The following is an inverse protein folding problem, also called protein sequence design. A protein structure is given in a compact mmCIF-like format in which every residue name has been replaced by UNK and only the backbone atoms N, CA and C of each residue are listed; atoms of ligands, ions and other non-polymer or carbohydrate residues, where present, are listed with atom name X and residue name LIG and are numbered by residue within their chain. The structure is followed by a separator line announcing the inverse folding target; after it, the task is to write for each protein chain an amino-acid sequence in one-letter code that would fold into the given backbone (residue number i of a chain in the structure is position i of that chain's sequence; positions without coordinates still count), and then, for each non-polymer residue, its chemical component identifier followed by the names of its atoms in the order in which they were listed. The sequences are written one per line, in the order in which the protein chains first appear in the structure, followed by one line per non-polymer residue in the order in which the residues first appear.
data_IF_427801100030
#
_entry.id   IF_427801100030
#
_cell.length_a   1.000
_cell.length_b   1.000
_cell.length_c   1.000
_cell.angle_alpha   90.00
_cell.angle_beta   90.00
_cell.angle_gamma   90.00
#
_symmetry.space_group_name_H-M   'P 1'
#
loop_
_entity.id
_entity.type
_entity.pdbx_description
1 polymer ?
#
# COMPACT_ATOMS: atom_id res chain seq x y z
N UNK A 1 -47.75 -28.24 6.81
CA UNK A 1 -46.33 -28.75 7.34
C UNK A 1 -45.53 -28.19 6.39
N UNK A 2 -44.44 -27.13 6.63
CA UNK A 2 -44.13 -26.36 7.73
C UNK A 2 -43.13 -25.32 6.46
N UNK A 3 -43.41 -24.21 6.47
CA UNK A 3 -42.64 -22.88 7.00
C UNK A 3 -41.36 -23.05 7.22
N UNK A 4 -40.58 -22.31 6.41
CA UNK A 4 -39.27 -22.10 7.33
C UNK A 4 -38.35 -21.24 5.79
N UNK A 5 -38.85 -19.76 5.83
CA UNK A 5 -37.86 -18.90 6.78
C UNK A 5 -36.56 -18.60 6.25
N UNK A 6 -36.17 -18.08 4.58
CA UNK A 6 -35.54 -17.20 4.59
C UNK A 6 -35.51 -15.63 5.26
N UNK A 7 -35.44 -15.60 6.26
CA UNK A 7 -34.87 -14.45 7.37
C UNK A 7 -33.34 -14.42 7.51
N UNK A 8 -32.70 -13.89 6.47
CA UNK A 8 -31.05 -13.40 6.83
C UNK A 8 -30.71 -11.98 6.36
N UNK A 9 -31.75 -11.30 7.58
CA UNK A 9 -31.21 -10.05 7.82
C UNK A 9 -30.72 -9.55 7.09
N UNK A 10 -31.52 -8.45 6.63
CA UNK A 10 -31.16 -7.15 6.06
C UNK A 10 -30.85 -6.14 7.16
N UNK A 11 -29.88 -5.95 7.10
CA UNK A 11 -28.55 -5.15 8.33
C UNK A 11 -29.21 -3.27 8.08
N UNK A 12 -30.52 -3.09 8.83
CA UNK A 12 -31.39 -1.78 8.83
C UNK A 12 -30.69 -0.71 8.50
N UNK A 13 -29.06 -0.20 8.27
CA UNK A 13 -28.70 1.16 8.58
C UNK A 13 -27.42 1.11 7.72
N UNK A 14 -28.02 0.82 6.55
CA UNK A 14 -26.62 1.38 5.87
C UNK A 14 -27.13 2.26 4.59
N UNK A 15 -27.19 3.41 4.73
CA UNK A 15 -27.27 4.66 3.75
C UNK A 15 -26.39 4.53 2.65
N UNK A 16 -26.28 4.09 1.63
CA UNK A 16 -25.96 4.56 0.66
C UNK A 16 -26.08 5.71 -0.57
N UNK A 17 -25.13 6.92 0.09
CA UNK A 17 -25.26 8.29 -0.30
C UNK A 17 -25.05 7.93 -1.65
N UNK A 18 -25.71 7.68 -2.83
CA UNK A 18 -25.25 7.84 -4.39
C UNK A 18 -25.70 9.30 -4.42
N UNK A 19 -24.33 10.14 -4.42
CA UNK A 19 -24.50 11.42 -4.90
C UNK A 19 -25.66 11.86 -6.54
N UNK A 20 -26.45 12.35 -6.30
CA UNK A 20 -26.99 12.25 -7.71
C UNK A 20 -26.77 14.45 -8.26
N UNK A 21 -25.66 13.71 -9.36
CA UNK A 21 -25.74 15.01 -9.98
C UNK A 21 -27.36 15.32 -10.78
N UNK A 22 -27.98 16.52 -10.07
CA UNK A 22 -28.51 17.00 -11.44
C UNK A 22 -27.94 18.35 -12.14
N UNK A 23 -27.75 17.75 -13.58
CA UNK A 23 -27.82 18.85 -14.48
C UNK A 23 -29.25 19.57 -14.99
N UNK A 24 -29.08 20.64 -14.53
CA UNK A 24 -30.25 21.89 -14.76
C UNK A 24 -30.44 21.71 -16.31
N UNK A 25 -31.10 20.99 -17.42
CA UNK A 25 -31.24 21.05 -19.03
C UNK A 25 -33.20 20.59 -18.74
N UNK A 26 -34.15 21.66 -19.23
CA UNK A 26 -35.05 20.98 -19.02
C UNK A 26 -35.76 20.03 -19.71
N UNK A 27 -35.85 18.74 -19.77
CA UNK A 27 -36.89 17.88 -20.06
C UNK A 27 -37.76 17.44 -19.08
N UNK A 28 -39.02 17.76 -19.00
CA UNK A 28 -40.18 17.06 -18.17
C UNK A 28 -40.25 15.57 -18.82
N UNK A 29 -39.34 14.80 -18.01
CA UNK A 29 -39.74 13.24 -18.16
C UNK A 29 -40.32 12.80 -17.25
N UNK A 30 -41.60 12.14 -18.47
CA UNK A 30 -42.77 11.23 -17.53
C UNK A 30 -42.11 10.12 -16.61
N UNK A 31 -42.74 9.95 -15.28
CA UNK A 31 -42.42 9.24 -14.62
C UNK A 31 -42.77 7.38 -15.12
N UNK A 32 -43.36 7.35 -16.70
CA UNK A 32 -43.14 6.34 -17.33
C UNK A 32 -42.06 6.22 -17.96
N UNK A 33 -41.06 7.03 -18.28
CA UNK A 33 -39.46 6.31 -18.86
C UNK A 33 -38.35 5.51 -17.70
N UNK A 34 -38.95 5.43 -16.69
CA UNK A 34 -38.08 5.07 -15.58
C UNK A 34 -38.48 3.33 -14.92
N UNK A 35 -39.25 3.33 -15.82
CA UNK A 35 -40.05 1.31 -15.95
C UNK A 35 -39.62 0.82 -16.90
N UNK A 36 -38.69 1.30 -17.64
CA UNK A 36 -37.66 0.82 -18.65
C UNK A 36 -36.66 -0.41 -18.11
N UNK A 37 -37.16 -1.10 -17.31
CA UNK A 37 -36.38 -2.01 -16.18
C UNK A 37 -36.32 -2.97 -17.50
N UNK A 38 -35.34 -2.92 -18.35
CA UNK A 38 -34.47 -4.26 -18.34
C UNK A 38 -33.57 -3.88 -17.44
N UNK A 39 -33.25 -5.44 -16.88
CA UNK A 39 -32.78 -6.00 -16.02
C UNK A 39 -31.29 -6.07 -16.94
N UNK A 40 -30.58 -5.23 -15.79
CA UNK A 40 -29.11 -4.86 -16.40
C UNK A 40 -28.58 -6.25 -16.26
N UNK A 41 -28.19 -7.02 -17.25
CA UNK A 41 -27.64 -8.28 -17.61
C UNK A 41 -25.97 -8.87 -16.98
N UNK A 42 -25.99 -9.02 -15.67
CA UNK A 42 -24.92 -9.18 -15.31
C UNK A 42 -23.97 -9.66 -16.07
N UNK A 43 -22.47 -9.94 -16.98
CA UNK A 43 -21.78 -10.42 -17.66
C UNK A 43 -21.02 -10.69 -16.49
N UNK A 44 -20.81 -12.28 -16.62
CA UNK A 44 -19.59 -12.90 -15.61
C UNK A 44 -18.63 -13.05 -16.88
N UNK A 45 -17.36 -13.64 -15.94
CA UNK A 45 -16.10 -14.19 -16.63
C UNK A 45 -16.75 -15.46 -17.07
N UNK A 46 -16.07 -15.91 -18.73
CA UNK A 46 -16.24 -17.35 -18.88
C UNK A 46 -15.13 -17.90 -18.35
N UNK A 47 -14.73 -17.79 -17.46
CA UNK A 47 -13.71 -19.12 -16.49
C UNK A 47 -14.79 -18.86 -15.41
N UNK A 48 -14.40 -20.58 -15.13
CA UNK A 48 -14.59 -20.71 -13.32
C UNK A 48 -14.60 -19.93 -12.46
N UNK A 49 -15.18 -19.36 -11.35
CA UNK A 49 -14.75 -18.96 -9.97
C UNK A 49 -13.55 -19.55 -9.55
N UNK A 50 -12.28 -18.96 -8.89
CA UNK A 50 -11.29 -19.43 -8.39
C UNK A 50 -11.80 -19.46 -6.77
N UNK A 51 -10.67 -20.80 -5.90
CA UNK A 51 -11.52 -20.20 -4.89
C UNK A 51 -10.34 -19.64 -4.45
N UNK A 52 -10.16 -18.68 -3.49
CA UNK A 52 -9.40 -17.36 -3.22
C UNK A 52 -9.05 -18.31 -1.74
N UNK A 53 -7.80 -18.56 -1.49
CA UNK A 53 -7.30 -18.54 0.07
C UNK A 53 -7.69 -17.72 1.09
N UNK A 54 -7.87 -18.22 2.25
CA UNK A 54 -7.98 -17.05 3.51
C UNK A 54 -6.82 -16.80 4.07
N UNK A 55 -5.50 -15.93 3.34
CA UNK A 55 -4.79 -16.07 4.03
C UNK A 55 -3.97 -14.51 3.62
N UNK A 56 -3.26 -13.53 4.06
CA UNK A 56 -2.95 -12.14 3.64
C UNK A 56 -2.41 -12.44 2.40
N UNK A 57 -1.64 -11.68 1.94
CA UNK A 57 -1.12 -10.79 0.57
C UNK A 57 0.21 -11.68 0.57
N UNK A 58 0.96 -11.02 1.33
CA UNK A 58 2.20 -11.65 1.70
C UNK A 58 2.50 -13.08 1.78
N UNK A 59 1.76 -13.90 3.07
CA UNK A 59 1.83 -15.51 3.43
C UNK A 59 1.65 -15.95 2.02
N UNK A 60 0.55 -15.38 1.29
CA UNK A 60 0.07 -16.35 -0.39
C UNK A 60 1.44 -16.14 -1.25
N UNK A 61 1.99 -14.68 -1.42
CA UNK A 61 3.19 -14.75 -1.92
C UNK A 61 4.60 -15.51 -1.97
N UNK A 62 4.69 -15.08 -0.64
CA UNK A 62 5.93 -15.89 -0.04
C UNK A 62 5.97 -17.65 -0.32
N UNK A 63 4.25 -18.18 -0.15
CA UNK A 63 4.08 -19.64 -0.40
C UNK A 63 3.97 -20.42 -1.87
N UNK A 64 3.70 -19.11 -2.77
CA UNK A 64 3.87 -19.30 -4.35
C UNK A 64 5.18 -19.52 -4.64
N UNK A 65 5.95 -18.58 -4.06
CA UNK A 65 7.58 -17.94 -4.33
C UNK A 65 8.23 -19.37 -4.12
N UNK A 66 8.19 -20.22 -3.30
CA UNK A 66 8.62 -20.74 -2.72
C UNK A 66 9.51 -22.20 -3.82
N UNK A 67 8.71 -22.54 -4.98
CA UNK A 67 9.43 -23.39 -6.04
C UNK A 67 10.48 -22.42 -7.21
N UNK A 68 10.46 -21.16 -6.69
CA UNK A 68 11.20 -20.04 -7.63
C UNK A 68 12.49 -19.31 -6.97
N UNK A 69 12.78 -20.16 -5.73
CA UNK A 69 13.65 -19.58 -4.52
C UNK A 69 14.86 -18.76 -5.29
N UNK A 70 15.43 -19.56 -6.18
CA UNK A 70 16.78 -19.34 -6.93
C UNK A 70 16.74 -18.46 -7.99
N UNK A 71 15.34 -18.49 -8.42
CA UNK A 71 15.39 -17.56 -10.01
C UNK A 71 15.42 -15.88 -9.87
N UNK A 72 15.82 -15.34 -10.30
CA UNK A 72 15.52 -13.75 -10.40
C UNK A 72 14.13 -13.37 -10.65
N UNK A 73 14.06 -12.41 -9.60
CA UNK A 73 12.46 -12.33 -9.24
C UNK A 73 12.45 -10.16 -9.99
N UNK A 74 13.54 -9.56 -9.47
CA UNK A 74 13.35 -8.43 -9.56
C UNK A 74 15.19 -7.90 -10.32
N UNK A 75 14.95 -6.95 -11.55
CA UNK A 75 16.93 -6.81 -12.04
C UNK A 75 16.03 -5.15 -12.08
N UNK A 76 17.19 -4.58 -11.87
CA UNK A 76 17.36 -3.18 -12.64
C UNK A 76 17.92 -3.42 -14.25
N UNK A 77 17.11 -2.89 -15.13
CA UNK A 77 17.54 -2.79 -17.06
C UNK A 77 18.85 -2.30 -16.92
N UNK A 78 19.28 -1.06 -15.83
CA UNK A 78 20.14 0.16 -15.82
C UNK A 78 21.82 -0.28 -15.08
N UNK A 79 21.13 -0.66 -13.73
CA UNK A 79 21.98 -0.55 -12.85
C UNK A 79 22.73 -2.66 -13.27
N UNK A 80 21.63 -3.35 -14.01
CA UNK A 80 22.10 -5.06 -13.70
C UNK A 80 21.49 -5.49 -12.20
N UNK A 81 21.59 -4.45 -11.28
CA UNK A 81 21.30 -5.32 -10.11
C UNK A 81 20.02 -6.28 -10.12
N UNK A 82 20.17 -7.05 -9.25
CA UNK A 82 19.20 -8.16 -9.41
C UNK A 82 18.94 -9.01 -7.65
N UNK A 83 17.42 -9.22 -7.24
CA UNK A 83 17.30 -10.13 -6.29
C UNK A 83 16.70 -11.21 -6.83
N UNK A 84 17.02 -12.58 -6.52
CA UNK A 84 16.05 -14.06 -6.83
C UNK A 84 14.97 -13.70 -5.43
N UNK A 85 13.90 -14.31 -6.38
CA UNK A 85 12.88 -14.34 -4.90
C UNK A 85 13.05 -14.61 -3.73
N UNK A 86 14.17 -15.41 -3.10
CA UNK A 86 14.50 -15.93 -2.04
C UNK A 86 14.82 -14.46 -1.14
N UNK A 87 16.03 -14.13 -2.33
CA UNK A 87 16.59 -12.32 -1.24
C UNK A 87 15.41 -11.34 -1.37
N UNK A 88 14.74 -11.40 -2.11
CA UNK A 88 13.75 -10.32 -2.09
C UNK A 88 12.95 -10.76 -0.91
N UNK A 89 12.23 -11.90 -0.55
CA UNK A 89 11.34 -12.75 0.60
C UNK A 89 12.70 -12.52 1.89
N UNK A 90 13.63 -12.87 1.89
CA UNK A 90 13.97 -12.40 3.20
C UNK A 90 14.75 -10.95 3.23
N UNK A 91 14.58 -10.04 2.70
CA UNK A 91 14.71 -8.73 2.76
C UNK A 91 13.39 -8.24 3.29
N UNK A 92 12.16 -8.54 2.93
CA UNK A 92 11.09 -7.99 2.66
C UNK A 92 10.50 -8.51 4.51
N UNK A 93 11.19 -9.53 5.09
CA UNK A 93 10.71 -10.10 6.31
C UNK A 93 11.79 -9.25 7.37
N UNK A 94 13.13 -9.30 6.89
CA UNK A 94 13.89 -8.15 7.67
C UNK A 94 12.68 -6.82 7.94
N UNK A 95 12.81 -6.23 6.71
CA UNK A 95 12.00 -4.61 6.70
C UNK A 95 10.81 -4.58 7.38
N UNK A 96 9.77 -5.63 7.03
CA UNK A 96 8.89 -6.22 8.16
C UNK A 96 9.15 -5.74 9.68
N UNK A 97 10.08 -6.92 10.13
CA UNK A 97 10.48 -6.93 11.46
C UNK A 97 11.06 -5.51 11.76
N UNK A 98 11.93 -4.70 11.07
CA UNK A 98 12.22 -3.13 11.44
C UNK A 98 10.90 -2.52 11.55
N UNK A 99 9.80 -2.35 10.30
CA UNK A 99 9.01 -1.61 10.89
C UNK A 99 8.05 -1.80 11.71
N UNK A 100 7.61 -2.90 12.40
CA UNK A 100 6.74 -3.64 13.78
C UNK A 100 7.85 -2.88 14.59
N UNK A 101 8.84 -2.41 15.11
CA UNK A 101 9.73 -2.07 15.99
C UNK A 101 9.66 -0.49 15.78
N UNK A 102 9.63 0.08 14.70
CA UNK A 102 9.31 1.49 14.62
C UNK A 102 7.83 2.03 14.37
N UNK A 103 7.11 0.82 14.05
CA UNK A 103 5.59 0.91 14.14
C UNK A 103 5.19 0.19 15.10
N UNK A 104 5.16 0.50 16.02
CA UNK A 104 4.33 -0.81 16.74
C UNK A 104 2.92 -0.81 17.12
N UNK A 105 1.50 -2.07 17.10
CA UNK A 105 0.45 -2.12 16.77
C UNK A 105 -0.24 -1.11 17.51
N UNK A 106 -1.61 -0.21 16.95
CA UNK A 106 -2.06 1.06 17.85
C UNK A 106 -3.23 0.12 18.96
N UNK A 107 -3.06 0.88 19.94
CA UNK A 107 -4.01 0.10 21.00
C UNK A 107 -5.39 0.52 20.64
N UNK A 108 -5.61 1.53 19.14
CA UNK A 108 -7.34 1.71 18.32
C UNK A 108 -7.52 -0.22 17.02
N UNK A 109 -6.41 -0.36 17.23
CA UNK A 109 -6.55 -2.25 16.42
C UNK A 109 -6.43 -1.23 14.41
N UNK A 110 -5.78 -0.60 14.57
CA UNK A 110 -5.28 0.48 13.29
C UNK A 110 -4.17 -0.10 13.12
N UNK A 111 -4.18 0.04 11.72
CA UNK A 111 -2.75 0.19 11.07
C UNK A 111 -1.81 1.42 10.93
N UNK A 112 -1.11 1.04 10.75
CA UNK A 112 -0.06 2.94 10.46
C UNK A 112 -0.04 2.59 9.03
N UNK A 113 0.34 3.90 8.41
CA UNK A 113 0.44 4.09 7.25
C UNK A 113 2.17 4.47 7.19
N UNK A 114 2.76 3.49 5.65
CA UNK A 114 3.92 3.76 5.50
C UNK A 114 3.85 4.41 3.99
N UNK A 115 4.13 5.92 3.66
CA UNK A 115 4.41 6.41 2.52
C UNK A 115 5.75 6.21 1.66
N UNK A 116 5.74 6.23 0.96
CA UNK A 116 6.92 5.63 -0.41
C UNK A 116 7.35 6.88 -1.36
N UNK A 117 8.32 7.43 -1.44
CA UNK A 117 9.00 8.39 -2.69
C UNK A 117 10.06 7.74 -2.87
N UNK A 118 10.17 6.51 -4.04
CA UNK A 118 10.43 5.57 -4.30
C UNK A 118 10.90 5.53 -6.13
N UNK A 119 12.18 5.18 -6.39
CA UNK A 119 11.79 4.76 -7.87
C UNK A 119 11.98 3.59 -7.91
N UNK A 120 11.49 3.03 -9.51
CA UNK A 120 11.32 1.55 -9.93
C UNK A 120 12.77 0.91 -9.84
N UNK A 121 12.95 0.36 -8.44
CA UNK A 121 14.33 -0.11 -8.03
C UNK A 121 14.00 -1.63 -7.34
N UNK A 122 15.09 -2.52 -7.58
CA UNK A 122 14.92 -3.70 -7.09
C UNK A 122 14.61 -3.55 -5.49
N UNK A 123 15.31 -2.80 -4.81
CA UNK A 123 15.16 -2.27 -3.09
C UNK A 123 13.73 -1.69 -3.07
N UNK A 124 12.84 -1.37 -3.64
CA UNK A 124 11.56 -0.91 -3.65
C UNK A 124 10.51 -1.95 -3.38
N UNK A 125 11.20 -3.21 -3.86
CA UNK A 125 9.93 -4.37 -3.83
C UNK A 125 10.31 -4.96 -2.04
N UNK A 126 11.18 -4.91 -2.03
CA UNK A 126 11.24 -5.89 -0.23
C UNK A 126 10.38 -5.00 0.50
N UNK A 127 11.02 -3.83 0.21
CA UNK A 127 10.36 -2.41 1.26
C UNK A 127 9.04 -2.33 1.49
N UNK A 128 7.89 -2.68 0.39
CA UNK A 128 6.62 -2.96 0.11
C UNK A 128 6.19 -3.99 0.62
N UNK A 129 7.03 -5.01 0.09
CA UNK A 129 6.13 -6.63 0.61
C UNK A 129 6.83 -6.59 2.48
N UNK A 130 7.70 -6.12 2.28
CA UNK A 130 7.67 -6.37 4.17
C UNK A 130 6.91 -5.44 4.92
N UNK A 131 6.74 -4.20 4.46
CA UNK A 131 5.32 -4.00 5.24
C UNK A 131 4.35 -3.79 5.06
N UNK A 132 3.84 -4.48 3.85
CA UNK A 132 2.40 -5.39 3.97
C UNK A 132 2.80 -6.55 4.70
N UNK A 133 3.68 -7.41 5.09
CA UNK A 133 4.22 -8.30 5.64
C UNK A 133 4.05 -7.80 7.41
N UNK A 134 4.64 -6.70 7.66
CA UNK A 134 4.27 -6.03 8.67
C UNK A 134 2.85 -5.69 9.29
N UNK A 135 1.82 -5.85 8.50
CA UNK A 135 0.64 -5.49 8.67
C UNK A 135 0.44 -3.78 7.78
N UNK A 136 1.41 -3.60 7.95
CA UNK A 136 1.03 -1.72 7.69
C UNK A 136 0.41 -1.69 6.09
N UNK A 137 0.01 -0.14 6.27
CA UNK A 137 -0.82 0.18 4.81
C UNK A 137 0.22 1.06 3.75
N UNK A 138 0.17 0.66 2.94
CA UNK A 138 1.59 0.89 1.64
C UNK A 138 0.78 2.32 0.74
N UNK A 139 1.32 3.50 1.00
CA UNK A 139 0.66 4.62 0.51
C UNK A 139 2.24 5.04 -0.66
N UNK A 140 2.09 4.68 -2.24
CA UNK A 140 3.10 5.27 -2.78
C UNK A 140 2.76 6.25 -3.28
N UNK A 141 3.86 7.51 -3.13
CA UNK A 141 4.06 8.91 -3.46
C UNK A 141 4.81 8.50 -4.90
N UNK A 142 4.46 9.09 -6.45
CA UNK A 142 4.54 9.30 -7.56
C UNK A 142 6.59 10.52 -7.12
N UNK A 143 7.88 10.08 -7.51
CA UNK A 143 8.54 10.57 -7.18
C UNK A 143 8.77 11.62 -7.72
N UNK A 144 8.19 12.35 -9.28
CA UNK A 144 8.03 13.35 -10.02
C UNK A 144 6.79 14.38 -9.31
N UNK A 145 6.23 14.02 -8.15
CA UNK A 145 5.08 15.30 -7.62
C UNK A 145 6.22 16.47 -7.17
N UNK A 146 5.37 17.46 -7.05
CA UNK A 146 6.41 18.89 -6.31
C UNK A 146 5.74 18.30 -4.36
N UNK A 147 6.40 19.05 -4.02
CA UNK A 147 6.54 19.16 -2.71
C UNK A 147 5.04 19.61 -1.88
N UNK A 148 4.21 20.21 -2.62
CA UNK A 148 3.18 20.57 -2.28
C UNK A 148 1.81 19.54 -2.19
N UNK A 149 2.39 18.12 -3.45
CA UNK A 149 1.33 17.07 -4.03
C UNK A 149 1.91 15.90 -3.08
N UNK A 150 3.33 16.07 -3.19
CA UNK A 150 3.59 15.23 -1.80
C UNK A 150 3.17 15.51 0.01
N UNK A 151 3.04 16.37 0.09
CA UNK A 151 2.97 16.98 1.52
C UNK A 151 1.35 16.52 1.79
N UNK A 152 0.20 17.00 0.55
CA UNK A 152 -1.11 16.70 0.28
C UNK A 152 -1.33 15.22 0.58
N UNK A 153 -0.38 14.39 -0.22
CA UNK A 153 -0.98 13.09 0.14
C UNK A 153 -0.44 12.05 1.15
N UNK A 154 0.82 12.73 1.83
CA UNK A 154 1.46 12.71 3.18
C UNK A 154 -0.26 12.81 4.34
N UNK A 155 -0.77 14.06 4.14
CA UNK A 155 -1.74 14.17 5.17
C UNK A 155 -3.13 13.19 4.35
N UNK A 156 -3.49 13.25 3.33
CA UNK A 156 -4.69 12.64 3.18
C UNK A 156 -4.22 10.83 3.84
N UNK A 157 -3.08 10.36 3.44
CA UNK A 157 -2.62 9.17 3.77
C UNK A 157 -2.49 8.76 5.41
N UNK A 158 -2.68 10.06 6.02
CA UNK A 158 -2.10 9.94 7.33
C UNK A 158 -0.85 9.22 7.32
N UNK A 159 0.10 9.30 7.47
CA UNK A 159 1.57 8.40 6.78
C UNK A 159 1.83 8.71 8.32
N UNK A 160 2.61 7.80 8.89
CA UNK A 160 3.31 7.89 10.01
C UNK A 160 5.00 7.19 10.21
N UNK A 161 5.14 6.91 8.94
CA UNK A 161 6.69 7.03 8.16
C UNK A 161 6.77 7.14 6.93
N UNK A 162 7.50 8.24 6.26
CA UNK A 162 8.25 8.13 4.90
C UNK A 162 9.78 7.32 4.59
N UNK A 163 9.57 6.69 3.89
CA UNK A 163 10.61 6.02 3.06
C UNK A 163 10.74 6.76 1.79
N UNK A 164 11.95 7.17 1.23
CA UNK A 164 12.33 8.11 -0.06
C UNK A 164 13.52 7.65 -0.37
N UNK A 165 13.70 7.36 -1.53
CA UNK A 165 15.12 7.10 -2.27
C UNK A 165 15.99 8.47 -1.52
N UNK A 166 17.42 7.92 -1.87
CA UNK A 166 18.30 8.84 -1.73
C UNK A 166 18.34 9.87 -2.92
N UNK A 167 17.80 9.49 -4.11
CA UNK A 167 17.46 10.54 -5.44
C UNK A 167 17.26 11.77 -5.21
N UNK A 168 16.21 11.73 -4.34
CA UNK A 168 14.62 12.22 -4.00
C UNK A 168 14.80 13.30 -2.59
N UNK A 169 15.84 12.60 -1.68
CA UNK A 169 16.14 13.70 -0.62
C UNK A 169 16.20 14.80 -0.14
N UNK A 170 16.80 15.57 -1.17
CA UNK A 170 16.64 16.96 -1.17
C UNK A 170 15.48 17.54 -1.44
N UNK A 171 14.13 17.37 -1.56
CA UNK A 171 12.62 17.11 -1.58
C UNK A 171 12.21 17.54 -0.01
N UNK A 172 12.69 16.42 0.74
CA UNK A 172 12.34 16.03 1.78
C UNK A 172 12.07 17.16 2.88
N UNK A 173 12.75 18.14 3.30
CA UNK A 173 12.64 19.07 4.11
C UNK A 173 11.26 20.03 3.86
N UNK A 174 11.45 20.60 2.33
CA UNK A 174 10.17 21.27 1.82
C UNK A 174 9.10 20.10 1.96
N UNK A 175 9.12 19.31 2.04
CA UNK A 175 7.72 18.39 1.88
C UNK A 175 7.11 18.69 3.30
N UNK A 176 7.93 18.42 4.51
CA UNK A 176 8.06 18.29 5.66
C UNK A 176 7.13 19.46 6.23
N UNK A 177 8.68 20.87 5.80
CA UNK A 177 7.78 22.23 5.96
C UNK A 177 6.47 22.00 5.82
N UNK A 178 6.13 21.85 4.18
CA UNK A 178 4.98 21.99 4.14
C UNK A 178 3.52 21.46 4.56
N UNK A 179 4.39 20.14 5.23
CA UNK A 179 3.47 19.54 5.82
C UNK A 179 3.15 19.74 7.24
N UNK A 180 3.92 20.83 7.76
CA UNK A 180 3.35 21.03 9.44
C UNK A 180 3.83 19.97 9.95
N UNK A 181 3.74 18.83 10.09
CA UNK A 181 3.56 17.69 11.52
C UNK A 181 5.17 17.54 11.33
N UNK A 182 5.38 16.81 12.03
CA UNK A 182 7.10 15.77 12.18
C UNK A 182 6.41 14.34 12.03
N UNK A 183 7.78 13.84 10.67
CA UNK A 183 6.97 12.74 10.35
C UNK A 183 8.68 11.92 10.52
N UNK A 184 8.75 10.73 10.66
CA UNK A 184 9.52 9.65 10.68
C UNK A 184 10.23 9.57 9.16
N UNK A 185 11.70 10.17 8.73
CA UNK A 185 12.17 9.69 7.69
C UNK A 185 13.05 8.27 7.72
N UNK A 186 13.15 7.78 6.29
CA UNK A 186 13.82 6.63 6.37
C UNK A 186 14.40 6.54 4.40
N UNK A 187 16.20 6.82 4.41
CA UNK A 187 16.22 6.76 3.37
C UNK A 187 16.74 5.19 2.53
N UNK A 188 16.03 5.09 1.58
CA UNK A 188 16.53 3.51 0.91
C UNK A 188 17.89 4.50 -0.47
N UNK A 189 18.77 4.43 0.53
CA UNK A 189 20.67 4.51 0.04
C UNK A 189 20.91 4.78 1.30
N UNK A 190 22.57 5.65 0.56
CA UNK A 190 22.94 6.49 1.09
C UNK A 190 22.74 8.26 1.48
N UNK A 191 22.43 8.09 2.80
CA UNK A 191 21.81 9.49 2.83
C UNK A 191 22.58 10.73 2.96
N UNK A 192 22.27 12.11 2.36
CA UNK A 192 22.98 12.82 2.50
C UNK A 192 23.16 13.76 3.69
N UNK A 193 22.32 13.50 4.59
CA UNK A 193 21.75 14.69 5.85
C UNK A 193 21.70 13.54 7.19
N UNK A 194 22.44 12.44 6.74
CA UNK A 194 22.75 11.52 8.28
C UNK A 194 21.45 10.51 8.45
N UNK A 195 20.44 10.67 7.55
CA UNK A 195 19.30 9.68 8.34
C UNK A 195 19.28 8.09 7.96
N UNK A 196 18.59 7.19 8.92
CA UNK A 196 18.82 5.89 8.48
C UNK A 196 18.45 5.71 7.42
N UNK A 197 19.21 4.51 7.06
CA UNK A 197 19.35 3.79 5.74
C UNK A 197 18.39 2.39 5.89
N UNK A 198 17.48 2.17 4.97
CA UNK A 198 16.81 1.16 4.83
C UNK A 198 17.39 -0.03 4.35
N UNK A 199 18.24 0.68 3.01
CA UNK A 199 19.19 -0.38 2.88
C UNK A 199 20.27 -1.69 4.11
N UNK A 200 20.34 -1.27 4.81
CA UNK A 200 21.17 -2.07 5.55
C UNK A 200 20.37 -2.65 6.29
N UNK A 201 19.00 -2.71 6.73
CA UNK A 201 18.03 -3.47 6.86
C UNK A 201 17.77 -4.56 6.30
N UNK A 202 18.06 -4.10 4.47
CA UNK A 202 17.18 -4.85 3.36
C UNK A 202 18.91 -5.89 3.13
N UNK A 203 20.19 -5.92 3.81
CA UNK A 203 20.98 -6.01 3.02
C UNK A 203 21.97 -7.06 4.87
N UNK A 204 22.07 -6.45 5.98
CA UNK A 204 22.56 -7.11 6.69
C UNK A 204 21.45 -7.87 7.74
N UNK A 205 22.21 -9.05 7.75
CA UNK A 205 20.90 -9.45 8.82
C UNK A 205 21.47 -9.34 10.77
N UNK A 206 22.37 -8.70 10.54
CA UNK A 206 23.07 -8.21 12.19
C UNK A 206 22.82 -6.61 12.37
N UNK A 207 22.27 -5.81 11.08
CA UNK A 207 22.27 -4.63 11.32
C UNK A 207 21.80 -4.09 12.89
N UNK A 208 22.26 -2.96 13.47
CA UNK A 208 21.49 -2.23 14.48
C UNK A 208 19.95 -2.12 13.43
N UNK A 209 18.89 -2.08 14.17
CA UNK A 209 17.30 -1.59 13.56
C UNK A 209 17.60 -0.49 13.60
N UNK A 210 17.29 -0.02 12.81
CA UNK A 210 16.54 1.62 12.66
C UNK A 210 16.11 2.38 14.07
N UNK A 211 17.73 3.01 14.74
CA UNK A 211 17.68 3.90 15.62
C UNK A 211 16.75 5.49 14.65
N UNK A 212 15.81 5.43 15.16
CA UNK A 212 15.28 6.70 14.72
C UNK A 212 15.19 7.16 15.76
N UNK A 213 16.12 8.28 16.23
CA UNK A 213 16.06 9.14 17.61
C UNK A 213 15.40 9.99 17.84
N UNK A 214 14.57 10.12 18.01
CA UNK A 214 13.94 11.95 18.20
C UNK A 214 13.40 12.53 19.56
#
# INVERSE_FOLDING_TARGET
MRNYLLNLIINKNRRIFVSRFFTTSGHTSKESDVLSKKHAEIQHSLYSPLQLPETDLFTFAYNSCKAWKNKTFTQCAVTGKTYTYAQTLDSALRWGSAVKKLLPNRDDGGNSTIAFICSNSPDYVPLILGSIAAGAIVSPISPLYTPEEAANQLRESQAELLVVDSLYESNVDAILKLLGKSLPVVVNGVSEQGRPNAQEVLMDRNAKMLDIDY
#
